data_IF_309213758900
#
_entry.id   IF_309213758900
#
_cell.length_a   1.000
_cell.length_b   1.000
_cell.length_c   1.000
_cell.angle_alpha   90.00
_cell.angle_beta   90.00
_cell.angle_gamma   90.00
#
_symmetry.space_group_name_H-M   'P 1'
#
loop_
_entity.id
_entity.type
_entity.pdbx_description
1 polymer ?
#
# COMPACT_ATOMS: atom_id res chain seq x y z
N UNK A 1 19.93 71.34 -46.85
CA UNK A 1 18.84 71.12 -46.47
C UNK A 1 18.85 70.62 -45.30
N UNK A 2 18.78 71.59 -43.75
CA UNK A 2 18.76 71.29 -42.35
C UNK A 2 17.66 71.30 -41.84
N UNK A 3 17.71 71.09 -40.38
CA UNK A 3 16.56 70.99 -38.88
C UNK A 3 16.88 69.79 -39.11
N UNK A 4 16.56 68.76 -37.88
CA UNK A 4 17.00 69.33 -36.63
C UNK A 4 15.69 69.18 -35.87
N UNK A 5 15.69 68.25 -34.90
CA UNK A 5 14.92 68.36 -33.02
C UNK A 5 13.55 67.97 -32.72
N UNK A 6 13.93 67.43 -31.70
CA UNK A 6 13.46 67.29 -29.94
C UNK A 6 11.90 66.75 -30.10
N UNK A 7 11.80 66.36 -28.75
CA UNK A 7 10.73 65.78 -27.23
C UNK A 7 9.72 64.92 -28.09
N UNK A 8 9.01 64.27 -27.11
CA UNK A 8 8.90 64.91 -25.60
C UNK A 8 8.07 63.58 -24.52
N UNK A 9 8.96 63.95 -23.08
CA UNK A 9 8.01 62.45 -22.37
C UNK A 9 6.84 62.74 -21.65
N UNK A 10 6.26 61.87 -21.68
CA UNK A 10 4.80 62.25 -20.02
C UNK A 10 3.96 60.43 -20.28
N UNK A 11 3.22 60.16 -19.26
CA UNK A 11 3.09 60.36 -18.27
C UNK A 11 3.45 58.67 -17.25
N UNK A 12 3.10 59.62 -15.67
CA UNK A 12 3.01 58.42 -14.35
C UNK A 12 1.78 58.09 -14.35
N UNK A 13 1.23 56.99 -13.62
CA UNK A 13 0.14 56.41 -12.84
C UNK A 13 0.75 55.29 -12.04
N UNK A 14 0.48 55.75 -10.31
CA UNK A 14 0.34 54.42 -9.72
C UNK A 14 -0.57 54.84 -8.67
N UNK A 15 -1.41 54.43 -8.12
CA UNK A 15 -2.33 54.31 -7.22
C UNK A 15 -2.87 52.87 -7.48
N UNK A 16 -2.56 52.01 -5.77
CA UNK A 16 -3.35 51.12 -4.96
C UNK A 16 -3.28 50.76 -3.88
N UNK A 17 -4.68 51.28 -3.35
CA UNK A 17 -5.29 51.55 -1.45
C UNK A 17 -4.59 49.82 -0.98
N UNK A 18 -4.15 50.36 0.57
CA UNK A 18 -4.24 49.70 1.32
C UNK A 18 -5.58 49.18 2.28
N UNK A 19 -5.24 47.67 2.48
CA UNK A 19 -6.07 46.62 3.12
C UNK A 19 -6.49 46.88 4.05
N UNK A 20 -7.86 46.25 4.42
CA UNK A 20 -8.43 45.74 5.87
C UNK A 20 -9.45 45.10 5.42
N UNK A 21 -9.42 43.31 5.80
CA UNK A 21 -10.52 42.67 5.99
C UNK A 21 -10.42 41.81 7.03
N UNK A 22 -11.37 42.25 8.16
CA UNK A 22 -10.98 41.30 9.42
C UNK A 22 -11.71 40.16 9.79
N UNK A 23 -11.39 38.74 9.86
CA UNK A 23 -11.27 37.90 10.97
C UNK A 23 -13.31 37.04 10.48
N UNK A 24 -12.88 35.82 9.73
CA UNK A 24 -13.60 34.69 10.05
C UNK A 24 -12.60 33.44 10.92
N UNK A 25 -13.82 33.52 11.79
CA UNK A 25 -13.83 32.45 13.12
C UNK A 25 -13.81 31.44 12.17
N UNK A 26 -12.97 30.55 12.22
CA UNK A 26 -13.41 29.21 11.41
C UNK A 26 -13.49 28.04 12.78
N UNK A 27 -14.62 27.54 12.81
CA UNK A 27 -15.31 26.74 13.58
C UNK A 27 -14.05 25.24 13.58
N UNK A 28 -13.43 24.75 14.19
CA UNK A 28 -12.62 23.74 13.86
C UNK A 28 -13.64 22.81 14.11
N UNK A 29 -13.65 21.73 12.64
CA UNK A 29 -13.95 20.63 12.38
C UNK A 29 -13.13 19.63 12.63
N UNK A 30 -13.50 19.11 13.92
CA UNK A 30 -12.35 18.13 14.22
C UNK A 30 -12.27 17.04 13.11
N UNK A 31 -11.44 16.95 12.00
CA UNK A 31 -11.04 15.70 11.66
C UNK A 31 -10.39 14.67 12.43
N UNK A 32 -11.70 13.29 12.53
CA UNK A 32 -10.89 12.40 12.69
C UNK A 32 -10.33 11.69 12.17
N UNK A 33 -8.91 11.76 12.08
CA UNK A 33 -7.85 11.38 11.49
C UNK A 33 -7.84 9.96 10.90
N UNK A 34 -9.07 9.55 9.91
CA UNK A 34 -8.85 8.59 9.38
C UNK A 34 -7.18 7.85 9.50
N UNK A 35 -6.58 6.77 10.32
CA UNK A 35 -5.22 6.53 9.88
C UNK A 35 -4.95 6.00 8.13
N UNK A 36 -3.96 6.43 7.66
CA UNK A 36 -3.28 6.11 6.50
C UNK A 36 -3.31 4.86 6.25
N UNK A 37 -4.16 4.52 5.02
CA UNK A 37 -3.76 2.65 4.62
C UNK A 37 -2.17 2.69 4.89
N UNK A 38 -2.08 1.39 5.82
CA UNK A 38 -0.42 0.80 5.93
C UNK A 38 -0.57 -0.15 5.46
N UNK A 39 0.84 -0.58 4.69
CA UNK A 39 0.91 -2.14 3.72
C UNK A 39 2.14 -2.25 4.25
N UNK A 40 2.17 -3.85 4.26
CA UNK A 40 3.64 -4.47 4.60
C UNK A 40 4.03 -5.44 4.07
N UNK A 41 4.84 -5.98 2.98
CA UNK A 41 5.26 -7.06 2.65
C UNK A 41 5.55 -8.37 4.05
N UNK A 42 4.96 -9.25 3.83
CA UNK A 42 5.87 -9.77 5.07
C UNK A 42 6.32 -11.22 4.99
N UNK A 43 6.44 -11.78 3.60
CA UNK A 43 7.25 -12.83 2.82
C UNK A 43 7.13 -12.58 1.16
N UNK A 44 7.82 -13.27 0.66
CA UNK A 44 8.23 -13.20 -0.65
C UNK A 44 8.72 -14.19 -0.75
N UNK A 45 8.80 -15.34 -2.08
CA UNK A 45 9.29 -16.38 -2.83
C UNK A 45 9.34 -16.41 -4.08
N UNK A 46 9.81 -16.90 -4.89
CA UNK A 46 9.80 -17.23 -6.45
C UNK A 46 9.56 -18.67 -6.74
N UNK A 47 8.73 -18.94 -8.11
CA UNK A 47 8.61 -20.29 -8.21
C UNK A 47 9.44 -20.40 -9.45
N UNK A 48 10.93 -20.91 -9.78
CA UNK A 48 11.13 -20.82 -11.12
C UNK A 48 11.49 -19.63 -11.34
N UNK A 49 11.19 -19.10 -12.57
CA UNK A 49 11.14 -18.09 -13.19
C UNK A 49 9.97 -17.06 -13.61
N UNK A 50 8.74 -17.97 -13.12
CA UNK A 50 7.74 -17.37 -13.89
C UNK A 50 6.58 -17.13 -12.88
N UNK A 51 6.85 -17.54 -11.68
CA UNK A 51 6.08 -16.90 -10.44
C UNK A 51 6.50 -16.29 -9.46
N UNK A 52 6.14 -15.23 -9.25
CA UNK A 52 6.45 -14.46 -7.41
C UNK A 52 5.39 -14.71 -6.77
N UNK A 53 5.39 -15.16 -5.61
CA UNK A 53 4.16 -15.30 -4.46
C UNK A 53 4.55 -14.47 -3.37
N UNK A 54 3.60 -13.48 -2.91
CA UNK A 54 3.80 -12.54 -1.75
C UNK A 54 2.77 -12.19 -0.60
N UNK A 55 3.24 -12.49 0.46
CA UNK A 55 2.25 -12.30 1.80
C UNK A 55 2.80 -10.98 1.75
N UNK A 56 1.31 -9.92 1.74
CA UNK A 56 0.86 -8.86 2.23
C UNK A 56 0.17 -8.65 3.31
N UNK A 57 0.87 -7.81 4.43
CA UNK A 57 -0.43 -7.32 5.96
C UNK A 57 -0.54 -5.98 5.28
N UNK A 58 -2.05 -5.86 5.61
CA UNK A 58 -3.01 -4.66 5.69
C UNK A 58 -3.55 -4.33 6.85
N UNK A 59 -3.24 -3.01 7.11
CA UNK A 59 -3.56 -2.21 8.44
C UNK A 59 -4.95 -1.87 7.81
N UNK A 60 -5.97 -2.37 9.23
CA UNK A 60 -7.41 -1.92 8.96
C UNK A 60 -7.39 -0.10 9.28
N UNK A 61 -8.07 0.14 8.41
CA UNK A 61 -8.35 1.83 8.12
C UNK A 61 -9.69 1.98 9.38
N UNK A 62 -10.52 0.93 9.83
CA UNK A 62 -11.52 1.25 10.81
C UNK A 62 -11.03 0.74 12.28
N UNK A 63 -10.36 -0.06 12.18
CA UNK A 63 -9.20 -0.41 13.64
C UNK A 63 -7.77 -0.76 13.18
N UNK A 64 -7.23 0.32 14.33
CA UNK A 64 -5.73 0.44 13.96
C UNK A 64 -4.50 -0.96 14.55
N UNK A 65 -5.67 -1.76 14.70
CA UNK A 65 -5.09 -2.95 15.77
C UNK A 65 -5.26 -4.39 14.95
N UNK A 66 -6.00 -4.19 13.76
CA UNK A 66 -6.93 -5.04 13.51
C UNK A 66 -5.77 -5.14 11.95
N UNK A 67 -5.60 -6.35 11.04
CA UNK A 67 -4.84 -6.34 9.71
C UNK A 67 -5.28 -7.45 9.17
N UNK A 68 -5.41 -7.28 7.69
CA UNK A 68 -5.61 -8.48 6.68
C UNK A 68 -4.54 -8.68 5.99
N UNK A 69 -4.88 -10.11 5.92
CA UNK A 69 -3.30 -10.63 4.53
C UNK A 69 -4.01 -10.74 3.36
N UNK A 70 -3.10 -10.27 2.04
CA UNK A 70 -3.22 -10.77 1.17
C UNK A 70 -1.66 -11.73 0.65
N UNK A 71 -2.40 -12.72 -0.02
CA UNK A 71 -1.95 -13.45 -0.82
C UNK A 71 -1.57 -13.07 -2.36
N UNK A 72 -0.63 -12.92 -2.63
CA UNK A 72 -0.54 -12.43 -4.50
C UNK A 72 0.28 -13.36 -5.12
N UNK A 73 -0.36 -13.54 -6.17
CA UNK A 73 0.77 -14.30 -7.53
C UNK A 73 0.80 -13.31 -8.40
N UNK A 74 2.57 -13.00 -8.99
CA UNK A 74 2.81 -12.40 -9.98
C UNK A 74 3.54 -13.49 -10.74
N UNK A 75 3.13 -12.93 -12.12
CA UNK A 75 4.11 -13.31 -13.78
C UNK A 75 4.85 -12.26 -13.75
N UNK A 76 5.26 -13.17 -15.01
CA UNK A 76 6.74 -11.90 -15.47
C UNK A 76 5.89 -11.26 -16.75
N UNK A 77 5.65 -10.14 -17.41
CA UNK A 77 5.32 -9.65 -18.74
C UNK A 77 5.73 -8.71 -19.00
N UNK A 78 6.86 -8.92 -19.93
CA UNK A 78 7.72 -7.74 -20.91
C UNK A 78 8.54 -7.47 -19.33
N UNK A 79 8.74 -8.28 -19.10
CA UNK A 79 10.66 -8.23 -18.04
C UNK A 79 9.93 -7.56 -16.68
N UNK A 80 8.96 -7.24 -16.29
CA UNK A 80 8.10 -6.77 -15.29
C UNK A 80 7.68 -8.01 -14.85
N UNK A 81 7.46 -8.21 -13.00
CA UNK A 81 6.52 -8.70 -12.58
C UNK A 81 5.14 -8.23 -12.52
N UNK A 82 4.06 -9.07 -13.08
CA UNK A 82 2.75 -8.29 -13.05
C UNK A 82 1.89 -9.50 -12.34
N UNK A 83 1.07 -8.95 -10.99
CA UNK A 83 -0.04 -9.26 -10.22
C UNK A 83 -0.87 -10.03 -11.40
N UNK A 84 -0.89 -11.42 -11.25
CA UNK A 84 -2.16 -12.31 -12.02
C UNK A 84 -2.97 -12.88 -10.58
N UNK A 85 -3.09 -12.88 -9.75
CA UNK A 85 -3.95 -13.01 -8.73
C UNK A 85 -3.87 -12.70 -7.59
N UNK A 86 -4.98 -13.07 -6.78
CA UNK A 86 -4.83 -12.48 -5.16
C UNK A 86 -6.04 -12.82 -4.56
N UNK A 87 -5.67 -13.55 -3.21
CA UNK A 87 -6.60 -13.90 -2.30
C UNK A 87 -6.29 -13.08 -0.84
N UNK A 88 -7.10 -13.41 0.18
CA UNK A 88 -6.97 -13.39 1.59
C UNK A 88 -6.90 -14.53 2.30
N UNK A 89 -5.99 -14.47 3.20
CA UNK A 89 -5.36 -15.50 3.99
C UNK A 89 -6.46 -15.51 5.45
N UNK A 90 -7.36 -16.43 5.74
CA UNK A 90 -7.68 -16.49 6.81
C UNK A 90 -8.86 -15.01 6.71
N UNK A 91 -9.38 -14.28 7.20
CA UNK A 91 -10.44 -13.24 7.87
C UNK A 91 -9.95 -12.16 7.55
N UNK A 92 -11.00 -11.37 6.82
CA UNK A 92 -10.81 -9.69 6.55
C UNK A 92 -10.81 -9.15 7.88
N UNK A 93 -10.05 -8.61 8.43
CA UNK A 93 -9.31 -7.61 9.27
C UNK A 93 -9.26 -9.04 10.26
N UNK A 94 -8.93 -10.42 10.48
CA UNK A 94 -8.99 -11.14 11.27
C UNK A 94 -8.18 -11.29 12.09
N UNK A 95 -6.28 -10.34 11.67
CA UNK A 95 -5.10 -10.31 12.26
C UNK A 95 -5.01 -9.42 13.11
N UNK A 96 -3.89 -9.32 14.21
CA UNK A 96 -2.99 -8.42 14.73
C UNK A 96 -2.33 -7.43 14.10
N UNK A 97 -2.27 -6.13 13.72
CA UNK A 97 -1.32 -5.66 12.62
C UNK A 97 0.32 -5.78 13.39
N UNK A 98 0.39 -5.62 14.70
CA UNK A 98 1.92 -5.49 15.22
C UNK A 98 2.75 -6.82 15.59
N UNK A 99 2.27 -8.06 15.90
CA UNK A 99 2.34 -9.30 15.74
C UNK A 99 2.66 -9.49 14.30
N UNK A 100 1.93 -9.23 13.43
CA UNK A 100 1.98 -9.56 12.38
C UNK A 100 2.92 -9.12 11.12
N UNK A 101 3.88 -7.55 11.56
CA UNK A 101 4.56 -6.78 11.30
C UNK A 101 5.51 -6.68 11.95
N UNK A 102 6.05 -7.77 12.89
CA UNK A 102 6.64 -8.24 13.98
C UNK A 102 7.82 -9.21 12.78
N UNK A 103 8.99 -9.51 13.79
CA UNK A 103 10.02 -10.38 13.44
C UNK A 103 9.28 -11.65 13.78
N UNK A 104 9.57 -12.76 13.19
CA UNK A 104 8.64 -13.58 13.17
C UNK A 104 7.73 -14.03 13.19
N UNK A 105 6.86 -12.95 12.51
CA UNK A 105 5.59 -13.03 11.65
C UNK A 105 5.09 -13.94 11.08
N UNK A 106 5.81 -14.81 10.35
CA UNK A 106 5.34 -16.04 9.10
C UNK A 106 6.02 -17.06 9.62
N UNK A 107 5.56 -18.21 10.29
CA UNK A 107 5.69 -19.00 11.12
C UNK A 107 6.09 -20.45 10.13
N UNK A 108 5.06 -20.08 8.89
CA UNK A 108 5.48 -20.93 7.50
C UNK A 108 5.25 -20.21 6.47
N UNK A 109 6.08 -20.52 5.26
CA UNK A 109 5.68 -19.78 4.08
C UNK A 109 6.26 -20.94 3.27
N UNK A 110 6.16 -22.06 2.18
CA UNK A 110 6.19 -23.09 1.80
C UNK A 110 5.94 -23.29 0.61
N UNK A 111 6.72 -22.93 -0.98
CA UNK A 111 6.19 -23.95 -1.59
C UNK A 111 6.89 -24.78 -2.38
N UNK A 112 6.06 -25.34 -3.32
CA UNK A 112 6.76 -26.47 -4.25
C UNK A 112 7.88 -25.31 -5.25
N UNK A 113 8.59 -26.18 -5.98
CA UNK A 113 9.79 -25.51 -7.19
C UNK A 113 9.18 -25.69 -8.37
N UNK A 114 7.88 -26.32 -8.35
CA UNK A 114 7.31 -27.18 -9.76
C UNK A 114 5.67 -26.85 -9.71
N UNK A 115 5.09 -26.72 -10.60
CA UNK A 115 3.71 -26.80 -10.74
C UNK A 115 3.20 -28.14 -11.38
N UNK A 116 1.85 -27.87 -10.43
CA UNK A 116 1.21 -27.10 -9.44
C UNK A 116 1.96 -26.94 -8.63
N UNK A 117 2.08 -25.96 -7.79
CA UNK A 117 2.71 -25.71 -6.85
C UNK A 117 2.10 -25.18 -5.13
N UNK A 118 1.79 -26.18 -4.26
CA UNK A 118 0.77 -26.29 -3.36
C UNK A 118 2.12 -25.07 -2.41
N UNK A 119 1.49 -24.69 -1.56
CA UNK A 119 1.66 -23.32 -0.53
C UNK A 119 0.91 -23.59 0.71
N UNK A 120 2.13 -23.46 1.23
CA UNK A 120 1.46 -23.49 3.19
C UNK A 120 1.97 -22.38 3.60
N UNK A 121 0.56 -21.46 4.64
CA UNK A 121 0.97 -20.41 4.83
C UNK A 121 0.89 -20.68 6.86
N UNK A 122 1.35 -20.36 7.83
CA UNK A 122 1.52 -20.05 8.59
C UNK A 122 1.75 -19.20 9.51
N UNK A 123 0.76 -18.01 10.02
CA UNK A 123 1.28 -16.45 10.77
C UNK A 123 1.12 -16.53 12.03
N UNK A 124 1.98 -15.54 12.64
CA UNK A 124 2.09 -15.14 14.20
C UNK A 124 0.54 -14.44 14.45
N UNK A 125 -0.53 -15.56 15.42
CA UNK A 125 -1.62 -14.67 16.01
C UNK A 125 -1.25 -13.69 16.84
N UNK A 126 -0.73 -14.16 18.16
CA UNK A 126 0.02 -13.35 18.91
C UNK A 126 0.80 -14.32 20.30
N UNK A 127 2.04 -13.57 20.56
CA UNK A 127 3.34 -14.40 21.00
C UNK A 127 2.68 -15.41 22.01
N UNK A 128 1.49 -15.44 22.62
CA UNK A 128 1.33 -16.26 23.64
C UNK A 128 0.40 -17.83 23.22
N UNK A 129 -0.08 -17.79 22.26
CA UNK A 129 -1.07 -18.89 21.36
C UNK A 129 0.02 -19.21 20.31
N UNK A 130 0.96 -18.47 19.72
CA UNK A 130 1.95 -18.57 18.92
C UNK A 130 1.00 -18.56 17.00
N UNK A 131 1.43 -19.61 16.64
CA UNK A 131 1.16 -19.29 15.09
C UNK A 131 -0.37 -20.12 14.94
N UNK A 132 -0.64 -19.57 13.97
CA UNK A 132 -2.13 -20.09 13.54
C UNK A 132 -2.08 -21.52 12.82
N UNK A 133 -3.04 -21.89 12.43
CA UNK A 133 -3.22 -23.55 12.08
C UNK A 133 -2.79 -23.04 10.43
N UNK A 134 -1.89 -23.91 9.80
CA UNK A 134 -1.72 -23.87 8.44
C UNK A 134 -2.82 -24.18 7.51
N UNK A 135 -2.87 -22.56 6.70
CA UNK A 135 -3.62 -23.09 5.35
C UNK A 135 -2.97 -23.20 4.19
N UNK A 136 -3.77 -24.02 3.68
CA UNK A 136 -2.96 -24.66 2.49
C UNK A 136 -3.61 -23.86 1.30
N UNK A 137 -2.61 -23.56 -0.03
CA UNK A 137 -3.21 -23.34 -1.11
C UNK A 137 -2.55 -23.60 -2.28
N UNK A 138 -3.00 -23.93 -3.55
CA UNK A 138 -2.83 -24.66 -4.73
C UNK A 138 -2.30 -23.10 -5.83
N UNK A 139 -1.20 -22.86 -6.24
CA UNK A 139 -1.12 -22.10 -7.39
C UNK A 139 -1.02 -22.69 -8.65
N UNK A 140 -1.96 -22.43 -9.52
CA UNK A 140 -1.56 -23.47 -10.81
C UNK A 140 -1.98 -22.30 -11.99
N UNK A 141 -1.25 -22.28 -13.21
CA UNK A 141 -1.78 -21.07 -14.55
C UNK A 141 -1.64 -19.59 -13.56
N UNK A 142 -0.65 -19.39 -12.77
CA UNK A 142 -0.71 -17.98 -11.93
C UNK A 142 -2.19 -17.47 -11.48
N UNK A 143 -3.19 -18.84 -10.73
CA UNK A 143 -3.89 -18.35 -10.30
C UNK A 143 -3.63 -19.00 -8.71
N UNK A 144 -4.64 -18.94 -7.94
CA UNK A 144 -4.80 -19.08 -6.56
C UNK A 144 -5.81 -20.22 -6.02
N UNK A 145 -5.58 -21.15 -5.71
CA UNK A 145 -6.73 -21.97 -5.36
C UNK A 145 -6.80 -22.42 -3.91
N UNK A 146 -8.06 -22.64 -3.16
CA UNK A 146 -7.79 -23.50 -2.06
C UNK A 146 -7.38 -24.77 -2.04
N UNK A 147 -6.32 -25.12 -1.33
CA UNK A 147 -5.65 -27.06 -1.41
C UNK A 147 -6.28 -27.05 -0.19
#
# INVERSE_FOLDING_TARGET
MSLARTRRRTAAALTVVMAAALGAAGAGASNADTAAPQTRQIASSVLGSDYKITLTALRSTEDEYAASVRLQVYTRSGGAWKESDRVTVGDVNGWFWYPLTGKGAVCQFSTAGTEPAPLTVSLLVTPSPGCSDPTHFLVKQGRVYAG
#
